data_IF_369305529348
#
_entry.id   IF_369305529348
#
_cell.length_a   1.000
_cell.length_b   1.000
_cell.length_c   1.000
_cell.angle_alpha   90.00
_cell.angle_beta   90.00
_cell.angle_gamma   90.00
#
_symmetry.space_group_name_H-M   'P 1'
#
loop_
_entity.id
_entity.type
_entity.pdbx_description
1 polymer ?
#
# COMPACT_ATOMS: atom_id res chain seq x y z
N UNK A 1 -15.47 20.26 -20.83
CA UNK A 1 -13.98 20.09 -21.93
C UNK A 1 -13.03 21.47 -21.40
N UNK A 2 -13.50 22.44 -22.25
CA UNK A 2 -12.39 23.59 -22.58
C UNK A 2 -12.20 23.70 -20.47
N UNK A 3 -12.50 23.86 -19.64
CA UNK A 3 -12.15 24.30 -18.33
C UNK A 3 -10.94 23.15 -17.92
N UNK A 4 -11.50 22.11 -18.03
CA UNK A 4 -10.75 20.80 -17.41
C UNK A 4 -9.03 20.94 -18.06
N UNK A 5 -9.10 20.75 -19.15
CA UNK A 5 -8.34 21.27 -20.33
C UNK A 5 -7.11 22.56 -19.88
N UNK A 6 -7.88 23.84 -19.53
CA UNK A 6 -7.21 24.68 -18.62
C UNK A 6 -6.38 24.31 -17.39
N UNK A 7 -7.61 23.47 -16.68
CA UNK A 7 -6.81 23.34 -15.80
C UNK A 7 -5.76 22.29 -15.59
N UNK A 8 -5.82 21.57 -16.62
CA UNK A 8 -4.46 20.60 -17.26
C UNK A 8 -3.30 20.65 -17.77
N UNK A 9 -3.50 22.09 -18.36
CA UNK A 9 -2.31 22.97 -18.71
C UNK A 9 -1.85 24.15 -17.86
N UNK A 10 -2.38 24.45 -16.71
CA UNK A 10 -2.16 24.92 -15.87
C UNK A 10 -0.99 24.25 -14.68
N UNK A 11 -1.75 23.21 -14.51
CA UNK A 11 -0.86 21.97 -13.87
C UNK A 11 0.14 21.65 -13.88
N UNK A 12 0.17 21.39 -16.06
CA UNK A 12 1.04 20.52 -16.71
C UNK A 12 2.73 22.07 -16.74
N UNK A 13 1.83 23.34 -16.99
CA UNK A 13 2.74 24.38 -17.10
C UNK A 13 3.46 24.53 -15.60
N UNK A 14 3.03 24.74 -14.22
CA UNK A 14 3.14 24.76 -12.99
C UNK A 14 4.40 23.58 -12.65
N UNK A 15 3.87 22.21 -13.25
CA UNK A 15 4.89 21.32 -13.09
C UNK A 15 6.10 21.35 -13.65
N UNK A 16 5.89 21.96 -15.09
CA UNK A 16 7.48 21.91 -15.54
C UNK A 16 8.60 22.72 -15.07
N UNK A 17 8.43 23.14 -14.33
CA UNK A 17 9.27 25.11 -13.59
C UNK A 17 9.93 24.07 -12.93
N UNK A 18 9.72 22.81 -12.55
CA UNK A 18 10.11 21.89 -11.24
C UNK A 18 11.71 20.78 -11.68
N UNK A 19 11.31 20.16 -12.57
CA UNK A 19 11.88 18.57 -12.99
C UNK A 19 13.09 18.70 -14.28
N UNK A 20 13.55 18.55 -13.79
CA UNK A 20 14.49 17.87 -15.55
C UNK A 20 14.00 16.99 -16.63
N UNK A 21 14.42 18.11 -17.84
CA UNK A 21 13.54 17.47 -18.97
C UNK A 21 13.11 16.01 -19.27
N UNK A 22 13.59 14.85 -19.11
CA UNK A 22 13.81 13.94 -19.50
C UNK A 22 12.37 13.33 -18.39
N UNK A 23 12.38 13.76 -17.17
CA UNK A 23 11.27 13.19 -16.15
C UNK A 23 9.85 14.25 -16.87
N UNK A 24 10.24 15.36 -17.48
CA UNK A 24 9.10 16.07 -17.21
C UNK A 24 8.12 15.62 -17.74
N UNK A 25 8.90 15.07 -19.21
CA UNK A 25 7.73 14.29 -20.49
C UNK A 25 7.61 13.18 -20.28
N UNK A 26 7.53 12.23 -18.74
CA UNK A 26 6.98 11.32 -18.04
C UNK A 26 5.29 11.54 -17.17
N UNK A 27 5.97 12.46 -16.24
CA UNK A 27 4.73 13.43 -15.41
C UNK A 27 3.79 13.90 -15.96
N UNK A 28 4.35 14.67 -17.23
CA UNK A 28 3.63 15.40 -18.16
C UNK A 28 2.97 14.16 -18.70
N UNK A 29 2.87 13.50 -19.42
CA UNK A 29 2.16 12.41 -20.36
C UNK A 29 1.10 11.33 -19.31
N UNK A 30 1.26 11.03 -17.82
CA UNK A 30 0.49 10.71 -17.19
C UNK A 30 -0.01 11.13 -16.46
N UNK A 31 -0.15 12.72 -16.25
CA UNK A 31 -0.49 13.94 -15.60
C UNK A 31 -1.72 14.34 -17.00
N UNK A 32 -1.48 14.32 -18.28
CA UNK A 32 -2.43 14.75 -19.19
C UNK A 32 -3.43 13.26 -19.52
N UNK A 33 -2.86 12.09 -18.93
CA UNK A 33 -4.31 10.92 -19.15
C UNK A 33 -4.42 10.91 -18.27
N UNK A 34 -4.98 10.82 -17.00
CA UNK A 34 -5.68 11.07 -15.76
C UNK A 34 -6.12 11.87 -16.10
N UNK A 35 -5.86 13.36 -16.55
CA UNK A 35 -6.49 14.57 -16.73
C UNK A 35 -7.63 14.63 -17.62
N UNK A 36 -7.42 13.70 -18.89
CA UNK A 36 -8.20 13.14 -19.89
C UNK A 36 -9.48 12.32 -18.94
N UNK A 37 -9.08 11.11 -18.40
CA UNK A 37 -9.80 10.38 -17.39
C UNK A 37 -10.91 10.94 -16.59
N UNK A 38 -10.15 12.06 -15.70
CA UNK A 38 -11.46 12.93 -15.20
C UNK A 38 -12.06 13.44 -16.24
N UNK A 39 -11.89 14.31 -17.64
CA UNK A 39 -12.88 15.01 -18.39
C UNK A 39 -13.87 13.84 -18.92
N UNK A 40 -13.38 12.87 -19.12
CA UNK A 40 -14.26 11.71 -19.75
C UNK A 40 -15.47 11.52 -19.02
N UNK A 41 -14.80 11.10 -18.01
CA UNK A 41 -15.88 10.94 -16.55
C UNK A 41 -16.72 11.29 -15.98
N UNK A 42 -15.98 13.08 -16.02
CA UNK A 42 -17.69 14.23 -15.41
C UNK A 42 -18.18 14.33 -16.70
N UNK A 43 -17.95 13.89 -17.87
CA UNK A 43 -18.72 14.10 -19.11
C UNK A 43 -20.60 13.38 -18.79
N UNK A 44 -20.49 12.03 -18.17
CA UNK A 44 -21.53 11.68 -18.32
C UNK A 44 -22.13 12.03 -16.35
N UNK A 45 -21.14 12.64 -15.48
CA UNK A 45 -21.68 12.46 -14.44
C UNK A 45 -22.71 14.33 -14.28
N UNK A 46 -22.56 14.78 -15.57
CA UNK A 46 -22.85 16.39 -15.91
C UNK A 46 -24.22 16.36 -16.42
N UNK A 47 -24.19 15.20 -17.37
CA UNK A 47 -25.34 14.76 -18.17
C UNK A 47 -26.64 13.70 -17.61
N UNK A 48 -25.87 12.57 -17.42
CA UNK A 48 -26.31 11.42 -16.81
C UNK A 48 -26.74 10.10 -16.09
N UNK A 49 -27.18 11.52 -14.31
CA UNK A 49 -27.13 10.97 -13.13
C UNK A 49 -25.96 10.17 -12.78
N UNK A 50 -25.91 9.46 -11.56
CA UNK A 50 -25.33 8.77 -10.48
C UNK A 50 -25.07 7.66 -11.47
N UNK A 51 -23.67 7.34 -11.39
CA UNK A 51 -22.86 6.26 -12.16
C UNK A 51 -22.16 5.51 -11.55
N UNK A 52 -22.37 4.71 -11.37
CA UNK A 52 -20.99 3.87 -10.07
C UNK A 52 -19.79 3.40 -10.63
N UNK A 53 -19.79 3.30 -11.69
CA UNK A 53 -18.39 3.04 -12.64
C UNK A 53 -17.79 4.22 -12.64
N UNK A 54 -18.67 4.95 -13.33
CA UNK A 54 -17.96 6.68 -13.63
C UNK A 54 -17.26 7.45 -12.38
N UNK A 55 -18.27 7.08 -11.24
CA UNK A 55 -18.05 7.61 -10.03
C UNK A 55 -16.01 6.77 -9.41
N UNK A 56 -16.20 5.83 -9.38
CA UNK A 56 -14.97 5.07 -9.45
C UNK A 56 -14.07 5.49 -10.23
N UNK A 57 -13.79 5.33 -11.33
CA UNK A 57 -12.82 5.53 -12.64
C UNK A 57 -12.35 7.53 -12.24
N UNK A 58 -13.12 8.06 -11.67
CA UNK A 58 -13.08 9.59 -11.27
C UNK A 58 -12.35 9.61 -9.97
N UNK A 59 -12.71 9.33 -9.30
CA UNK A 59 -11.67 9.08 -7.77
C UNK A 59 -10.95 8.35 -7.56
N UNK A 60 -10.48 7.40 -8.61
CA UNK A 60 -8.99 6.83 -8.64
C UNK A 60 -8.23 7.62 -9.40
N UNK A 61 -8.57 8.61 -10.52
CA UNK A 61 -8.05 9.49 -11.23
C UNK A 61 -7.60 10.57 -10.30
N UNK A 62 -8.74 11.32 -9.73
CA UNK A 62 -8.40 12.42 -8.33
C UNK A 62 -7.41 11.60 -7.54
N UNK A 63 -7.42 10.47 -7.02
CA UNK A 63 -6.86 10.37 -5.88
C UNK A 63 -5.48 9.87 -6.45
N UNK A 64 -4.86 9.48 -7.81
CA UNK A 64 -3.39 9.38 -8.06
C UNK A 64 -2.88 10.67 -8.96
N UNK A 65 -3.81 11.58 -9.09
CA UNK A 65 -3.15 13.13 -9.34
C UNK A 65 -3.02 14.10 -8.20
N UNK A 66 -4.18 14.04 -7.13
CA UNK A 66 -3.85 14.74 -5.77
C UNK A 66 -2.53 14.27 -5.13
N UNK A 67 -2.50 13.07 -5.21
CA UNK A 67 -1.36 12.25 -4.49
C UNK A 67 0.05 13.39 -4.89
N UNK A 68 0.09 13.23 -6.32
CA UNK A 68 1.36 13.79 -6.88
C UNK A 68 1.32 15.26 -6.92
N UNK A 69 -0.04 16.03 -6.64
CA UNK A 69 0.24 17.49 -6.97
C UNK A 69 0.54 17.73 -5.35
N UNK A 70 -0.17 17.24 -4.36
CA UNK A 70 0.41 17.22 -2.61
C UNK A 70 1.91 16.97 -2.93
N UNK A 71 2.56 15.79 -3.14
CA UNK A 71 4.03 15.46 -2.59
C UNK A 71 4.64 16.69 -3.64
N UNK A 72 4.25 17.23 -4.64
CA UNK A 72 4.96 18.23 -5.67
C UNK A 72 4.88 19.60 -5.31
N UNK A 73 4.11 19.48 -4.35
CA UNK A 73 3.84 21.00 -3.28
C UNK A 73 4.85 20.89 -2.27
N UNK A 74 4.80 19.87 -1.52
CA UNK A 74 5.56 19.44 -0.28
C UNK A 74 6.55 19.41 -0.36
N UNK A 75 6.91 18.20 -0.99
CA UNK A 75 8.70 17.80 -1.12
C UNK A 75 8.56 18.01 -2.09
N UNK A 76 8.74 18.71 -3.20
CA UNK A 76 9.09 18.83 -4.62
C UNK A 76 10.59 18.65 -4.87
N UNK A 77 11.48 18.51 -4.18
CA UNK A 77 13.13 17.81 -4.07
C UNK A 77 13.10 16.72 -4.10
N UNK A 78 12.14 16.02 -3.53
CA UNK A 78 12.49 14.84 -3.75
C UNK A 78 11.59 13.83 -4.70
N UNK A 79 10.40 14.57 -5.21
CA UNK A 79 9.62 14.04 -6.06
C UNK A 79 10.24 13.42 -7.45
N UNK A 80 8.98 11.74 -7.34
CA UNK A 80 9.56 11.20 -8.27
C UNK A 80 8.00 10.77 -8.99
N UNK A 81 8.23 9.66 -9.99
CA UNK A 81 7.21 8.92 -10.32
C UNK A 81 6.58 8.13 -9.36
N UNK A 82 6.51 7.77 -8.64
CA UNK A 82 5.90 6.56 -7.71
C UNK A 82 5.14 7.51 -6.86
N UNK A 83 5.26 8.95 -6.82
CA UNK A 83 4.72 9.71 -5.94
C UNK A 83 2.94 9.93 -6.73
N UNK A 84 2.66 9.34 -7.62
CA UNK A 84 1.43 9.13 -8.52
C UNK A 84 0.88 7.88 -7.61
N UNK A 85 1.66 7.17 -6.88
CA UNK A 85 1.07 5.98 -6.80
C UNK A 85 0.25 4.73 -7.59
N UNK A 86 0.58 4.81 -8.73
CA UNK A 86 -0.07 4.20 -10.15
C UNK A 86 0.23 2.49 -9.68
N UNK A 87 2.19 2.41 -9.21
CA UNK A 87 2.72 0.91 -9.23
C UNK A 87 3.04 0.76 -7.83
N UNK A 88 1.84 0.74 -6.91
CA UNK A 88 2.30 0.16 -5.83
C UNK A 88 2.24 -1.57 -5.92
N UNK A 89 2.85 -1.91 -6.76
CA UNK A 89 3.12 -3.37 -6.92
C UNK A 89 2.13 -4.60 -7.47
N UNK A 90 2.43 -5.86 -7.19
CA UNK A 90 1.70 -6.99 -8.38
C UNK A 90 -0.04 -6.73 -7.58
N UNK A 91 0.30 -6.66 -5.87
CA UNK A 91 -1.31 -7.23 -5.47
C UNK A 91 -2.10 -6.07 -5.52
N UNK A 92 -1.52 -4.53 -5.59
CA UNK A 92 -2.60 -3.31 -6.01
C UNK A 92 -3.06 -3.73 -7.63
N UNK A 93 -2.49 -4.03 -8.82
CA UNK A 93 -2.71 -4.13 -10.11
C UNK A 93 -4.23 -5.21 -10.28
N UNK A 94 -3.51 -6.66 -9.44
CA UNK A 94 -4.43 -7.78 -9.77
C UNK A 94 -5.51 -6.82 -9.22
N UNK A 95 -5.77 -6.50 -7.78
CA UNK A 95 -6.76 -5.72 -7.02
C UNK A 95 -7.33 -4.89 -8.47
N UNK A 96 -6.73 -3.81 -8.84
CA UNK A 96 -7.80 -2.68 -9.50
C UNK A 96 -8.39 -3.61 -10.89
N UNK A 97 -7.36 -5.03 -11.56
CA UNK A 97 -7.71 -5.63 -12.69
C UNK A 97 -9.22 -6.41 -12.24
N UNK A 98 -8.70 -6.71 -10.72
CA UNK A 98 -10.14 -7.63 -10.87
C UNK A 98 -11.50 -6.82 -10.36
N UNK A 99 -11.30 -5.74 -9.88
CA UNK A 99 -12.69 -4.90 -9.35
C UNK A 99 -13.02 -4.65 -11.02
N UNK A 100 -12.08 -4.02 -11.73
CA UNK A 100 -12.70 -4.14 -12.88
C UNK A 100 -13.33 -5.09 -13.89
N UNK A 101 -12.85 -6.14 -13.73
CA UNK A 101 -13.46 -7.26 -14.61
C UNK A 101 -14.34 -7.83 -13.59
N UNK A 102 -14.64 -8.11 -12.52
CA UNK A 102 -15.84 -8.03 -11.87
C UNK A 102 -16.99 -6.96 -12.28
N UNK A 103 -16.79 -6.46 -12.25
CA UNK A 103 -17.74 -5.11 -12.85
C UNK A 103 -18.03 -4.95 -14.21
N UNK A 104 -17.37 -5.04 -14.99
CA UNK A 104 -17.53 -5.26 -16.30
C UNK A 104 -18.96 -7.08 -16.87
N UNK A 105 -18.14 -8.22 -15.60
CA UNK A 105 -18.72 -9.42 -16.07
C UNK A 105 -20.32 -9.21 -15.35
N UNK A 106 -20.06 -8.39 -14.35
CA UNK A 106 -21.74 -8.64 -13.60
C UNK A 106 -22.49 -7.39 -14.94
N UNK A 107 -21.97 -6.31 -15.79
CA UNK A 107 -22.61 -5.92 -16.96
C UNK A 107 -22.97 -6.76 -17.84
N UNK A 108 -21.75 -7.90 -18.39
CA UNK A 108 -22.01 -8.98 -19.19
C UNK A 108 -23.13 -9.43 -19.33
N UNK A 109 -23.44 -9.88 -18.20
CA UNK A 109 -24.61 -10.82 -17.44
C UNK A 109 -26.04 -10.04 -16.96
N UNK A 110 -26.54 -8.76 -17.25
CA UNK A 110 -26.96 -8.22 -17.10
C UNK A 110 -27.41 -7.57 -15.80
N UNK A 111 -26.62 -8.02 -14.36
CA UNK A 111 -26.93 -7.65 -13.10
C UNK A 111 -26.95 -6.50 -13.07
N UNK A 112 -26.50 -5.85 -13.42
CA UNK A 112 -26.20 -4.40 -13.80
C UNK A 112 -27.44 -3.73 -14.05
N UNK A 113 -28.00 -3.64 -15.19
CA UNK A 113 -29.09 -3.40 -16.22
C UNK A 113 -30.44 -3.71 -14.87
N UNK A 114 -30.16 -4.85 -14.27
CA UNK A 114 -31.11 -5.25 -13.54
C UNK A 114 -31.45 -4.52 -12.37
N UNK A 115 -30.15 -4.26 -11.54
CA UNK A 115 -30.37 -3.32 -10.33
C UNK A 115 -30.55 -2.00 -10.68
N UNK A 116 -30.61 -1.37 -12.06
CA UNK A 116 -30.52 -0.08 -12.77
C UNK A 116 -32.24 0.08 -12.87
N UNK A 117 -33.15 -1.01 -13.80
CA UNK A 117 -34.07 -0.41 -13.95
C UNK A 117 -35.12 -0.86 -13.00
N UNK A 118 -35.05 -1.24 -11.81
CA UNK A 118 -35.97 -1.87 -11.12
C UNK A 118 -35.87 -0.80 -9.61
N UNK A 119 -37.23 0.45 -9.49
CA UNK A 119 -37.45 0.83 -8.98
C UNK A 119 -37.53 0.93 -7.03
N UNK A 120 -38.26 -0.97 -7.17
CA UNK A 120 -38.68 -1.17 -5.65
C UNK A 120 -37.52 -3.13 -5.44
N UNK A 121 -37.97 -3.19 -4.54
CA UNK A 121 -37.99 -4.48 -3.97
C UNK A 121 -36.30 -4.99 -3.45
N UNK A 122 -35.41 -6.12 -4.23
CA UNK A 122 -34.04 -5.91 -3.51
C UNK A 122 -32.87 -4.71 -4.58
N UNK A 123 -33.18 -4.52 -5.99
CA UNK A 123 -32.49 -3.55 -6.88
C UNK A 123 -32.96 -2.55 -5.96
N UNK A 124 -33.54 -1.88 -5.29
CA UNK A 124 -33.86 -0.34 -4.90
C UNK A 124 -33.06 -0.65 -3.73
N UNK A 125 -32.75 -1.77 -2.88
CA UNK A 125 -32.00 -1.35 -1.96
C UNK A 125 -30.54 -1.64 -2.13
N UNK A 126 -30.05 -2.41 -3.47
CA UNK A 126 -28.73 -2.44 -3.32
C UNK A 126 -28.13 -1.20 -4.17
N UNK A 127 -28.89 -0.01 -4.85
CA UNK A 127 -29.09 1.04 -5.29
C UNK A 127 -28.97 2.04 -4.16
N UNK A 128 -29.04 1.69 -2.83
CA UNK A 128 -29.25 2.57 -1.68
C UNK A 128 -27.41 2.18 -1.23
N UNK A 129 -27.38 0.77 -1.04
CA UNK A 129 -26.14 0.56 -0.38
C UNK A 129 -25.33 1.22 -1.54
N UNK A 130 -25.49 0.76 -2.93
CA UNK A 130 -24.32 1.74 -3.78
C UNK A 130 -24.07 3.46 -3.87
N UNK A 131 -24.86 3.82 -3.45
CA UNK A 131 -25.30 5.46 -3.33
C UNK A 131 -24.44 5.46 -1.81
N UNK A 132 -24.53 4.77 -0.60
CA UNK A 132 -24.17 4.97 0.62
C UNK A 132 -22.61 4.46 0.57
N UNK A 133 -22.20 3.97 -0.48
CA UNK A 133 -20.94 3.32 -1.04
C UNK A 133 -20.45 4.83 -1.76
N UNK A 134 -20.76 5.23 -2.53
CA UNK A 134 -20.83 6.32 -3.10
C UNK A 134 -20.00 7.66 -1.99
N UNK A 135 -21.05 7.83 -1.23
CA UNK A 135 -21.14 8.71 0.02
C UNK A 135 -19.35 8.70 0.67
N UNK A 136 -19.65 6.91 1.33
CA UNK A 136 -18.21 6.70 2.42
C UNK A 136 -17.03 7.09 1.32
N UNK A 137 -17.08 6.44 -0.09
CA UNK A 137 -15.86 6.85 -0.70
C UNK A 137 -15.64 8.11 -1.34
N UNK A 138 -16.16 8.80 -1.03
CA UNK A 138 -15.85 10.60 -1.74
C UNK A 138 -15.34 11.01 -0.52
N UNK A 139 -16.00 10.77 1.35
CA UNK A 139 -15.37 11.06 2.53
C UNK A 139 -14.32 10.63 2.68
N UNK A 140 -13.83 9.23 2.32
CA UNK A 140 -12.86 8.14 3.02
C UNK A 140 -11.37 9.48 2.11
N UNK A 141 -11.93 9.48 0.76
CA UNK A 141 -11.13 10.43 -0.04
C UNK A 141 -10.40 11.52 0.17
N UNK A 142 -11.75 12.44 0.43
CA UNK A 142 -11.56 13.70 1.09
C UNK A 142 -10.47 13.64 2.84
N UNK A 143 -11.07 12.55 3.58
CA UNK A 143 -10.20 12.45 5.03
C UNK A 143 -8.66 12.32 4.70
N UNK A 144 -8.29 11.30 3.54
CA UNK A 144 -7.27 10.82 3.04
C UNK A 144 -6.69 12.17 2.36
N UNK A 145 -6.77 12.87 1.47
CA UNK A 145 -6.28 14.18 1.20
C UNK A 145 -6.20 15.20 1.87
N UNK A 146 -7.05 15.69 3.24
CA UNK A 146 -7.28 16.05 4.34
C UNK A 146 -5.93 15.97 5.32
N UNK A 147 -5.53 14.19 5.44
CA UNK A 147 -4.43 13.69 6.37
C UNK A 147 -3.00 14.11 5.67
N UNK A 148 -2.86 14.02 4.50
CA UNK A 148 -2.15 15.03 3.88
C UNK A 148 -1.43 15.69 3.82
N UNK A 149 -2.76 16.49 3.60
CA UNK A 149 -2.87 18.34 3.17
C UNK A 149 -2.20 18.92 5.45
N UNK A 150 -2.63 18.56 6.01
CA UNK A 150 -2.53 18.51 7.45
C UNK A 150 -0.85 18.11 8.03
N UNK A 151 -0.52 16.73 7.56
CA UNK A 151 0.64 16.21 7.61
C UNK A 151 2.36 16.88 7.09
N UNK A 152 1.66 17.67 5.93
CA UNK A 152 2.35 18.74 4.86
C UNK A 152 3.62 18.17 4.81
N UNK A 153 4.59 18.68 5.02
CA UNK A 153 6.24 18.28 4.90
C UNK A 153 6.41 16.81 5.92
N UNK A 154 5.91 16.84 7.19
CA UNK A 154 6.01 15.76 7.95
C UNK A 154 5.55 14.79 7.72
N UNK A 155 4.17 14.61 6.61
CA UNK A 155 3.70 13.38 5.43
C UNK A 155 4.38 12.77 4.87
N UNK A 156 5.02 12.03 4.74
CA UNK A 156 5.89 11.11 3.54
C UNK A 156 5.21 9.46 2.72
N UNK A 157 5.40 9.35 1.77
CA UNK A 157 4.61 7.87 1.13
C UNK A 157 5.24 6.98 1.46
N UNK A 158 6.80 6.93 1.53
CA UNK A 158 7.80 6.15 2.11
C UNK A 158 7.76 6.01 3.45
N UNK A 159 7.62 5.23 4.51
CA UNK A 159 7.89 5.21 5.64
C UNK A 159 9.61 5.17 5.40
N UNK A 160 10.09 6.62 6.47
CA UNK A 160 11.26 6.94 5.91
C UNK A 160 12.14 5.75 7.38
N UNK A 161 13.32 4.79 7.55
CA UNK A 161 13.66 4.69 8.04
C UNK A 161 14.19 4.85 9.32
N UNK A 162 14.90 4.18 10.16
CA UNK A 162 15.59 5.24 11.37
C UNK A 162 16.72 5.92 10.56
N UNK A 163 17.38 6.81 10.93
CA UNK A 163 18.07 7.94 10.67
C UNK A 163 18.47 8.11 9.53
N UNK A 164 16.90 8.33 9.04
CA UNK A 164 17.02 9.23 7.63
C UNK A 164 16.35 10.28 7.80
N UNK A 165 16.39 11.66 7.58
CA UNK A 165 16.26 13.01 7.82
C UNK A 165 14.62 13.26 7.43
N UNK A 166 14.13 12.90 8.99
CA UNK A 166 12.30 13.51 8.94
C UNK A 166 12.16 14.93 9.21
N UNK A 167 11.23 15.24 8.65
CA UNK A 167 10.31 16.65 9.14
C UNK A 167 10.78 16.31 10.75
N UNK A 168 11.09 17.91 11.17
CA UNK A 168 11.66 17.88 12.99
C UNK A 168 10.37 17.98 13.76
N UNK A 169 8.92 17.37 13.41
CA UNK A 169 7.96 18.19 13.69
C UNK A 169 7.08 16.92 13.79
N UNK A 170 6.89 16.36 15.23
CA UNK A 170 5.45 15.28 15.24
C UNK A 170 4.46 16.46 15.14
N UNK A 171 3.56 15.74 14.43
CA UNK A 171 2.26 16.34 13.96
C UNK A 171 0.76 16.04 14.86
N UNK A 172 0.31 16.53 15.65
CA UNK A 172 -0.72 16.29 16.98
C UNK A 172 -1.98 16.84 16.56
N UNK A 173 -2.12 18.04 15.57
CA UNK A 173 -3.91 18.27 15.66
C UNK A 173 -4.61 18.28 14.51
N UNK A 174 -5.61 18.42 14.33
CA UNK A 174 -6.77 18.29 13.64
C UNK A 174 -7.14 17.00 13.57
N UNK A 175 -6.76 16.24 12.16
CA UNK A 175 -7.23 14.57 11.94
C UNK A 175 -6.08 14.16 13.05
N UNK A 176 -4.92 14.46 12.85
CA UNK A 176 -4.10 13.52 14.18
C UNK A 176 -4.60 13.56 15.69
N UNK A 177 -5.67 14.75 15.74
CA UNK A 177 -5.61 14.60 17.36
C UNK A 177 -7.05 13.42 17.49
N UNK A 178 -7.86 13.03 16.18
CA UNK A 178 -8.88 12.13 16.31
C UNK A 178 -8.25 10.75 16.10
N UNK A 179 -7.21 10.52 15.24
CA UNK A 179 -6.30 9.33 15.19
C UNK A 179 -4.89 9.24 14.14
N UNK A 180 -4.58 8.33 14.89
CA UNK A 180 -2.75 8.48 14.80
C UNK A 180 -2.45 8.45 13.00
N UNK A 181 -2.85 8.14 12.60
CA UNK A 181 -3.08 7.21 10.86
C UNK A 181 -4.09 7.90 9.85
N UNK A 182 -4.55 9.28 10.43
CA UNK A 182 -5.53 9.64 9.31
C UNK A 182 -5.14 9.66 7.62
N UNK A 183 -4.44 9.03 7.57
CA UNK A 183 -4.25 9.07 5.75
C UNK A 183 -4.26 7.89 5.93
N UNK A 184 -4.20 6.70 6.63
CA UNK A 184 -4.37 5.07 6.25
C UNK A 184 -6.04 4.98 6.79
N UNK A 185 -6.41 5.84 7.39
CA UNK A 185 -8.10 5.37 7.88
C UNK A 185 -8.77 5.92 6.49
N UNK A 186 -8.28 7.21 6.11
CA UNK A 186 -9.21 7.99 4.53
C UNK A 186 -8.99 6.72 3.28
N UNK A 187 -7.86 6.29 3.03
CA UNK A 187 -7.44 5.33 2.61
C UNK A 187 -8.05 4.17 2.57
N UNK A 188 -8.44 3.29 3.91
CA UNK A 188 -8.81 2.15 3.79
C UNK A 188 -10.52 2.31 3.24
N UNK A 189 -10.88 3.44 4.02
CA UNK A 189 -12.51 3.94 3.77
C UNK A 189 -12.68 4.18 2.36
N UNK A 190 -11.89 4.79 1.71
CA UNK A 190 -11.87 4.88 0.25
C UNK A 190 -12.18 3.44 -0.38
N UNK A 191 -10.57 2.44 -0.40
CA UNK A 191 -10.79 1.52 -0.86
C UNK A 191 -11.95 0.69 -0.71
N UNK A 192 -12.54 0.65 0.36
CA UNK A 192 -13.35 -0.55 1.00
C UNK A 192 -14.63 -0.08 -0.01
N UNK A 193 -14.64 1.16 0.13
CA UNK A 193 -16.38 1.67 -0.16
C UNK A 193 -16.39 2.13 -1.49
N UNK A 194 -15.15 2.17 -2.32
CA UNK A 194 -15.25 1.48 -3.77
C UNK A 194 -15.77 0.42 -4.46
N UNK A 195 -15.59 -0.84 -3.60
CA UNK A 195 -16.45 -2.02 -4.14
C UNK A 195 -17.18 -2.07 -3.38
N UNK A 196 -17.76 -1.17 -2.46
CA UNK A 196 -19.48 -1.48 -1.89
C UNK A 196 -20.25 -0.69 -2.68
N UNK A 197 -19.74 0.62 -3.47
CA UNK A 197 -20.30 1.18 -4.57
C UNK A 197 -20.54 0.84 -6.21
N UNK A 198 -19.52 -0.63 -6.39
CA UNK A 198 -19.92 -1.19 -7.29
C UNK A 198 -20.62 -2.03 -6.79
N UNK A 199 -21.26 -2.66 -5.95
CA UNK A 199 -21.37 -3.83 -5.31
C UNK A 199 -20.67 -4.92 -5.37
N UNK A 200 -19.30 -4.99 -5.73
CA UNK A 200 -18.48 -5.77 -6.11
C UNK A 200 -18.13 -6.85 -5.23
N UNK A 201 -19.15 -8.24 -4.76
CA UNK A 201 -18.96 -8.78 -3.37
C UNK A 201 -17.22 -9.30 -3.50
N UNK A 202 -16.94 -9.63 -4.54
CA UNK A 202 -15.41 -10.71 -4.30
C UNK A 202 -14.14 -9.73 -4.10
N UNK A 203 -14.60 -8.53 -4.64
CA UNK A 203 -13.67 -7.56 -4.83
C UNK A 203 -13.84 -6.70 -3.54
N UNK A 204 -14.60 -6.80 -3.26
CA UNK A 204 -15.05 -6.27 -1.45
C UNK A 204 -14.40 -7.05 -0.21
N UNK A 205 -14.74 -8.02 -0.52
CA UNK A 205 -14.23 -8.71 0.69
C UNK A 205 -12.50 -8.75 0.45
N UNK A 206 -11.87 -9.29 -0.91
CA UNK A 206 -10.46 -9.14 -0.68
C UNK A 206 -9.49 -7.96 -0.50
N UNK A 207 -10.08 -6.64 -0.85
CA UNK A 207 -10.01 -4.85 -0.96
C UNK A 207 -10.07 -5.07 1.11
N UNK A 208 -11.13 -5.75 1.68
CA UNK A 208 -11.09 -5.39 3.12
C UNK A 208 -9.77 -5.77 4.04
N UNK A 209 -10.04 -7.04 3.10
CA UNK A 209 -9.07 -8.48 3.63
C UNK A 209 -7.23 -7.72 3.59
N UNK A 210 -6.72 -7.10 2.26
CA UNK A 210 -5.49 -7.04 2.06
C UNK A 210 -5.01 -5.84 2.34
N UNK A 211 -6.09 -4.99 2.38
CA UNK A 211 -6.24 -3.27 2.88
C UNK A 211 -6.13 -3.46 4.48
N UNK A 212 -6.72 -4.21 5.31
CA UNK A 212 -6.11 -3.90 6.70
C UNK A 212 -5.04 -4.90 6.84
N UNK A 213 -4.53 -6.16 6.23
CA UNK A 213 -3.62 -6.30 6.48
C UNK A 213 -2.40 -5.40 6.47
N UNK A 214 -2.61 -4.97 5.28
CA UNK A 214 -1.17 -4.31 4.34
C UNK A 214 -0.82 -3.28 5.54
N UNK A 215 -1.91 -2.33 6.10
CA UNK A 215 -1.98 -1.55 6.70
C UNK A 215 -1.54 -1.64 8.40
N UNK A 216 -2.32 -2.60 8.74
CA UNK A 216 -1.85 -3.24 10.32
C UNK A 216 -0.13 -3.67 10.45
N UNK A 217 0.29 -3.91 9.32
CA UNK A 217 1.80 -4.10 9.23
C UNK A 217 2.83 -3.12 9.38
N UNK A 218 2.05 -2.26 7.97
CA UNK A 218 2.49 -0.58 8.09
C UNK A 218 2.47 0.09 9.27
N UNK A 219 1.06 0.22 9.94
CA UNK A 219 1.55 0.74 11.05
C UNK A 219 2.41 0.64 12.20
N UNK A 220 2.37 -0.70 12.40
CA UNK A 220 3.10 -1.02 13.43
C UNK A 220 4.98 -0.65 13.15
N UNK A 221 5.34 -1.14 11.93
CA UNK A 221 6.33 -0.57 11.74
C UNK A 221 6.60 1.06 11.42
N UNK A 222 5.84 1.60 11.33
CA UNK A 222 5.67 3.72 11.20
C UNK A 222 5.85 3.85 12.68
N UNK A 223 4.59 3.25 13.29
CA UNK A 223 4.59 3.54 15.10
C UNK A 223 6.42 3.22 15.89
N UNK A 224 7.11 2.20 15.82
CA UNK A 224 8.32 1.79 16.56
C UNK A 224 9.36 2.84 15.17
N UNK A 225 8.91 3.36 14.14
CA UNK A 225 10.26 4.56 14.02
C UNK A 225 9.95 5.87 14.57
N UNK A 226 8.52 5.67 14.57
CA UNK A 226 8.12 7.55 15.10
C UNK A 226 8.50 7.66 16.59
N UNK A 227 8.38 6.40 17.73
CA UNK A 227 9.27 5.76 18.54
C UNK A 227 10.59 6.55 19.02
N UNK A 228 10.99 5.75 18.01
CA UNK A 228 12.53 6.13 17.92
C UNK A 228 13.11 7.59 17.54
N UNK A 229 12.36 8.41 17.10
CA UNK A 229 12.57 9.78 16.45
C UNK A 229 12.20 11.08 17.23
N UNK A 230 11.00 10.61 17.84
CA UNK A 230 10.51 11.35 18.65
C UNK A 230 10.41 11.26 20.65
N UNK A 231 10.73 10.09 20.66
CA UNK A 231 10.88 9.19 21.91
C UNK A 231 9.31 9.44 22.91
N UNK A 232 9.70 10.20 23.77
CA UNK A 232 9.02 10.27 24.77
C UNK A 232 7.20 11.45 23.84
N UNK A 233 7.63 11.70 23.49
CA UNK A 233 6.56 13.03 23.15
C UNK A 233 5.25 12.10 21.95
N UNK A 234 6.24 11.05 21.16
CA UNK A 234 5.18 10.30 20.66
C UNK A 234 4.35 9.38 21.50
N UNK A 235 5.03 8.67 22.41
CA UNK A 235 4.74 7.63 23.23
C UNK A 235 3.48 7.83 23.95
N UNK A 236 3.10 9.27 24.44
CA UNK A 236 2.76 10.16 25.43
C UNK A 236 1.18 10.52 24.34
N UNK A 237 1.88 11.22 22.89
CA UNK A 237 1.00 10.76 22.00
C UNK A 237 0.00 9.18 21.54
N UNK A 238 0.77 8.70 21.62
CA UNK A 238 0.23 6.96 21.25
C UNK A 238 -1.16 6.87 22.44
N UNK A 239 -0.49 7.45 23.56
CA UNK A 239 -1.76 6.45 25.19
C UNK A 239 -3.07 7.36 24.97
N UNK A 240 -2.88 8.64 24.21
CA UNK A 240 -4.10 9.94 24.26
C UNK A 240 -4.76 9.39 22.91
N UNK A 241 -4.32 8.58 22.41
CA UNK A 241 -5.06 8.85 20.45
C UNK A 241 -5.07 7.74 19.66
N UNK A 242 -5.72 7.26 19.60
CA UNK A 242 -5.96 5.63 18.94
C UNK A 242 -5.41 5.45 17.48
N UNK A 243 -5.15 4.52 16.99
CA UNK A 243 -4.30 4.51 16.11
C UNK A 243 -5.28 4.82 14.77
N UNK A 244 -6.34 4.21 14.73
CA UNK A 244 -7.71 4.79 13.88
C UNK A 244 -8.69 3.60 13.41
N UNK A 245 -7.68 2.34 12.65
CA UNK A 245 -8.28 1.69 11.93
C UNK A 245 -8.46 0.41 13.42
N UNK A 246 -9.72 -0.39 12.60
CA UNK A 246 -10.20 -1.87 13.62
C UNK A 246 -8.88 -2.84 13.36
N UNK A 247 -8.97 -3.39 14.89
CA UNK A 247 -8.12 -4.83 14.96
C UNK A 247 -6.46 -4.21 14.76
N UNK A 248 -6.23 -3.31 15.24
CA UNK A 248 -5.03 -2.42 15.26
C UNK A 248 -4.55 -2.26 16.89
N UNK A 249 -4.29 -3.39 17.86
CA UNK A 249 -3.53 -2.93 19.02
C UNK A 249 -2.01 -2.76 18.94
N UNK A 250 -1.40 -1.47 19.27
CA UNK A 250 -0.10 -1.58 18.71
C UNK A 250 0.46 -1.39 20.58
N UNK A 251 -0.14 -2.73 20.61
CA UNK A 251 0.48 -2.43 22.07
C UNK A 251 1.83 -3.35 22.77
N UNK A 252 2.71 -4.18 22.03
CA UNK A 252 3.58 -4.87 22.78
C UNK A 252 4.77 -4.33 22.96
N UNK A 253 5.30 -2.85 22.28
CA UNK A 253 6.89 -2.59 21.42
C UNK A 253 6.79 -1.02 22.58
N UNK A 254 5.40 -1.19 23.08
CA UNK A 254 5.81 0.45 23.88
C UNK A 254 6.44 0.65 25.07
N UNK A 255 5.49 -1.21 25.86
CA UNK A 255 6.12 -1.08 27.27
C UNK A 255 6.97 -1.39 27.26
N UNK A 256 7.71 -1.81 26.50
CA UNK A 256 9.44 -2.69 26.12
C UNK A 256 10.11 -1.31 26.09
N UNK A 257 9.57 -0.37 25.26
CA UNK A 257 11.25 0.61 24.84
C UNK A 257 10.97 1.67 26.09
N UNK A 258 9.51 1.72 26.74
CA UNK A 258 9.93 2.73 28.11
C UNK A 258 10.25 2.12 29.22
N UNK A 259 10.63 0.52 29.37
CA UNK A 259 11.40 0.00 30.22
C UNK A 259 12.90 -0.25 29.91
N UNK A 260 13.43 0.09 28.81
CA UNK A 260 14.70 -0.25 28.17
C UNK A 260 14.58 1.42 28.15
N UNK A 261 15.47 2.25 28.74
CA UNK A 261 16.51 3.28 28.06
C UNK A 261 17.34 3.52 27.44
N UNK A 262 18.12 2.32 26.76
CA UNK A 262 19.62 1.89 25.62
C UNK A 262 18.41 1.75 24.66
N UNK A 263 17.07 1.28 24.08
CA UNK A 263 16.44 1.20 22.74
C UNK A 263 17.09 1.83 21.89
N UNK A 264 17.65 3.35 21.81
CA UNK A 264 17.53 4.63 21.08
C UNK A 264 19.07 4.14 20.36
N UNK A 265 19.39 2.67 20.64
CA UNK A 265 21.29 2.61 19.79
C UNK A 265 21.04 1.31 19.20
N UNK A 266 20.10 0.69 19.36
CA UNK A 266 19.91 -0.52 17.92
C UNK A 266 19.68 -0.19 16.47
N UNK A 267 20.40 -0.57 15.74
CA UNK A 267 19.77 -0.65 14.16
C UNK A 267 18.16 -0.67 13.94
N UNK A 268 17.46 -0.20 13.38
CA UNK A 268 16.00 0.14 13.12
C UNK A 268 16.42 -1.28 12.11
N UNK A 269 15.38 -2.53 11.61
CA UNK A 269 15.47 -3.18 10.80
C UNK A 269 14.78 -2.35 9.22
N UNK A 270 14.89 -2.37 8.26
CA UNK A 270 14.37 -1.87 6.92
C UNK A 270 12.55 -2.68 7.27
N UNK A 271 11.85 -2.04 7.18
CA UNK A 271 10.53 -3.03 6.84
C UNK A 271 10.49 -4.23 6.05
N UNK A 272 11.07 -4.99 5.43
CA UNK A 272 11.37 -5.81 5.05
C UNK A 272 11.80 -6.86 6.04
N UNK A 273 12.85 -6.52 6.71
CA UNK A 273 14.06 -7.24 7.87
C UNK A 273 12.62 -7.23 8.80
N UNK A 274 12.10 -6.30 9.17
CA UNK A 274 11.13 -6.31 10.48
C UNK A 274 9.68 -7.36 9.66
N UNK A 275 9.47 -7.28 8.68
CA UNK A 275 8.70 -8.57 8.52
C UNK A 275 8.73 -10.10 8.23
N UNK A 276 10.11 -9.90 7.88
CA UNK A 276 10.80 -11.34 7.97
C UNK A 276 11.07 -12.05 9.28
N UNK A 277 11.67 -11.00 10.17
CA UNK A 277 11.46 -11.33 11.62
C UNK A 277 10.21 -11.28 12.13
N UNK A 278 9.22 -11.06 11.72
CA UNK A 278 7.37 -11.13 12.20
C UNK A 278 7.09 -12.69 12.11
N UNK A 279 7.57 -12.95 10.76
CA UNK A 279 7.14 -14.59 10.21
C UNK A 279 7.87 -15.52 11.14
N UNK A 280 9.19 -15.28 10.91
CA UNK A 280 10.24 -16.05 11.71
C UNK A 280 9.26 -16.27 13.56
N UNK A 281 9.18 -15.21 13.87
CA UNK A 281 8.25 -15.43 15.34
C UNK A 281 6.70 -16.03 15.44
N UNK A 282 6.43 -15.66 14.18
CA UNK A 282 5.06 -16.52 14.41
C UNK A 282 5.10 -17.92 13.89
N UNK A 283 6.06 -18.32 12.87
CA UNK A 283 6.33 -19.82 12.18
C UNK A 283 6.80 -20.33 13.79
N UNK A 284 7.65 -19.48 14.66
CA UNK A 284 8.33 -20.09 15.54
C UNK A 284 7.33 -20.24 16.85
N UNK A 285 5.96 -19.30 16.71
CA UNK A 285 5.14 -19.84 17.88
C UNK A 285 3.99 -21.41 17.34
N UNK A 286 3.83 -20.93 15.79
CA UNK A 286 3.03 -22.32 15.21
C UNK A 286 3.61 -23.32 16.06
N UNK A 287 5.39 -23.38 15.59
CA UNK A 287 5.92 -24.40 15.95
C UNK A 287 6.19 -24.72 17.21
N UNK A 288 5.68 -23.94 18.31
CA UNK A 288 5.86 -24.33 19.67
C UNK A 288 4.99 -24.84 20.28
N UNK A 289 3.30 -24.65 19.52
CA UNK A 289 2.34 -25.04 19.89
C UNK A 289 1.77 -25.94 19.05
N UNK A 290 2.67 -27.11 17.96
CA UNK A 290 2.37 -28.12 17.77
C UNK A 290 1.91 -29.02 18.56
N UNK A 291 0.64 -29.84 18.77
CA UNK A 291 0.99 -31.11 19.42
C UNK A 291 1.83 -32.35 19.70
N UNK A 292 2.36 -32.09 20.39
CA UNK A 292 3.38 -33.17 20.70
C UNK A 292 2.88 -34.57 20.65
N UNK A 293 2.56 -35.00 19.72
CA UNK A 293 2.64 -36.45 19.31
C UNK A 293 2.99 -37.72 20.41
N UNK A 294 1.91 -38.15 21.14
CA UNK A 294 2.33 -38.88 22.54
C UNK A 294 3.08 -40.49 21.51
N UNK A 295 4.34 -40.33 22.25
CA UNK A 295 5.32 -41.75 22.08
C UNK A 295 4.71 -42.94 22.50
N UNK A 296 4.10 -44.04 21.45
CA UNK A 296 3.26 -45.32 21.81
C UNK A 296 4.92 -45.84 22.68
N UNK A 297 4.54 -45.83 23.88
CA UNK A 297 5.12 -47.37 24.84
C UNK A 297 4.19 -48.24 24.15
N UNK A 298 5.30 -49.19 23.44
CA UNK A 298 5.02 -50.73 23.82
C UNK A 298 4.90 -51.31 25.08
N UNK A 299 4.02 -52.20 24.90
CA UNK A 299 3.54 -53.37 26.14
C UNK A 299 2.82 -54.32 25.33
N UNK A 300 3.40 -55.51 25.17
CA UNK A 300 2.62 -57.06 24.68
C UNK A 300 1.40 -57.23 25.03
N UNK A 301 0.86 -58.14 24.25
CA UNK A 301 -0.23 -58.79 25.18
C UNK A 301 -0.73 -59.82 23.76
N UNK A 302 -0.49 -61.45 23.69
CA UNK A 302 -0.94 -61.96 23.09
C UNK A 302 -2.71 -62.85 22.86
N UNK A 303 -3.21 -62.80 22.51
CA UNK A 303 -4.07 -64.18 22.07
C UNK A 303 -4.75 -64.07 20.62
N UNK A 304 -4.80 -65.11 20.39
CA UNK A 304 -5.43 -65.31 18.60
C UNK A 304 -6.42 -65.72 18.82
N UNK A 305 -7.41 -65.75 17.41
CA UNK A 305 -8.10 -66.61 16.59
C UNK A 305 -8.35 -66.23 15.53
N UNK A 306 -8.14 -67.00 14.08
CA UNK A 306 -9.21 -67.28 13.31
C UNK A 306 -9.87 -66.82 12.22
N UNK A 307 -9.18 -65.88 10.93
CA UNK A 307 -9.32 -66.35 9.85
C UNK A 307 -10.74 -66.05 8.76
N UNK A 308 -11.21 -65.79 7.83
CA UNK A 308 -10.12 -65.34 6.59
C UNK A 308 -10.34 -64.88 5.73
N UNK A 309 -9.15 -63.69 4.80
CA UNK A 309 -9.73 -63.71 3.11
C UNK A 309 -10.82 -62.59 2.81
N UNK A 310 -9.86 -61.68 2.02
CA UNK A 310 -10.27 -61.04 1.04
C UNK A 310 -9.12 -60.39 0.19
N UNK A 311 -8.00 -61.10 -0.48
CA UNK A 311 -6.43 -60.19 -1.15
C UNK A 311 -7.01 -59.31 -2.47
N UNK A 312 -6.25 -58.24 -2.49
CA UNK A 312 -6.08 -57.93 -3.56
C UNK A 312 -4.59 -56.58 -3.72
N UNK A 313 -3.75 -57.15 -4.30
CA UNK A 313 -2.31 -57.33 -4.37
C UNK A 313 -1.83 -56.07 -5.57
N UNK A 314 -0.97 -55.71 -5.61
CA UNK A 314 0.04 -55.81 -6.42
C UNK A 314 -0.40 -53.50 -7.09
N UNK A 315 0.48 -52.78 -7.00
CA UNK A 315 2.26 -53.02 -7.41
C UNK A 315 2.91 -51.47 -6.56
N UNK A 316 3.53 -52.11 -6.08
CA UNK A 316 4.77 -50.55 -5.63
C UNK A 316 5.71 -50.72 -6.87
N UNK A 317 5.94 -49.57 -6.97
CA UNK A 317 7.15 -49.48 -7.67
C UNK A 317 7.70 -47.76 -6.94
N UNK A 318 8.70 -47.83 -5.91
CA UNK A 318 9.36 -46.55 -6.01
C UNK A 318 10.60 -46.16 -6.56
N UNK A 319 10.60 -44.80 -7.15
CA UNK A 319 11.63 -44.17 -7.55
C UNK A 319 11.88 -42.99 -6.66
N UNK A 320 12.82 -42.88 -5.98
CA UNK A 320 13.71 -42.01 -5.63
C UNK A 320 14.37 -41.06 -6.66
N UNK A 321 14.49 -39.65 -7.01
CA UNK A 321 15.22 -38.66 -7.39
C UNK A 321 15.20 -37.21 -7.23
N UNK A 322 15.56 -37.33 -6.22
CA UNK A 322 16.29 -35.86 -6.41
C UNK A 322 15.93 -35.21 -7.17
N UNK A 323 15.54 -33.17 -6.92
CA UNK A 323 15.12 -32.76 -7.56
C UNK A 323 15.00 -31.10 -7.19
N UNK A 324 15.78 -30.49 -6.54
CA UNK A 324 15.80 -29.54 -5.98
C UNK A 324 15.96 -28.35 -6.96
N UNK A 325 14.32 -27.54 -7.34
CA UNK A 325 14.30 -26.39 -7.75
C UNK A 325 14.25 -25.08 -6.95
N UNK A 326 15.70 -24.35 -6.65
CA UNK A 326 16.83 -23.81 -7.92
C UNK A 326 15.58 -22.47 -8.07
N UNK A 327 15.80 -21.76 -7.15
CA UNK A 327 15.44 -20.03 -7.30
C UNK A 327 16.51 -19.27 -8.32
N UNK A 328 15.66 -18.87 -9.26
CA UNK A 328 16.53 -18.23 -10.18
C UNK A 328 16.78 -16.66 -9.82
N UNK A 329 17.91 -16.41 -9.31
CA UNK A 329 18.43 -15.19 -9.40
C UNK A 329 18.72 -14.43 -10.62
N UNK A 330 18.25 -13.58 -10.89
CA UNK A 330 18.67 -12.90 -12.39
C UNK A 330 19.19 -11.85 -11.98
N UNK A 331 20.88 -11.63 -11.47
CA UNK A 331 21.76 -11.15 -11.47
C UNK A 331 21.72 -10.50 -13.27
N UNK A 332 21.33 -9.23 -13.34
CA UNK A 332 21.77 -8.60 -14.45
C UNK A 332 22.76 -6.79 -14.61
N UNK A 333 23.36 -8.10 -14.78
CA UNK A 333 25.25 -7.82 -15.00
C UNK A 333 25.01 -5.81 -15.44
N UNK A 334 25.58 -5.22 -14.15
CA UNK A 334 25.93 -3.67 -14.69
C UNK A 334 26.99 -3.78 -15.59
N UNK A 335 28.05 -3.23 -16.94
CA UNK A 335 28.52 -3.21 -17.39
C UNK A 335 28.35 -1.72 -18.28
N UNK A 336 29.57 -0.63 -17.83
CA UNK A 336 29.37 0.02 -18.57
C UNK A 336 29.29 1.33 -18.24
N UNK A 337 29.75 2.39 -17.86
CA UNK A 337 29.97 3.63 -17.94
C UNK A 337 30.92 3.59 -16.49
N UNK A 338 32.16 3.28 -16.43
CA UNK A 338 33.12 3.61 -15.26
C UNK A 338 34.80 4.12 -15.91
N UNK A 339 34.34 5.08 -17.20
CA UNK A 339 35.69 5.53 -17.54
C UNK A 339 35.39 7.43 -18.58
N UNK A 340 35.33 8.03 -17.72
CA UNK A 340 35.27 9.26 -17.86
C UNK A 340 35.36 10.15 -16.38
N UNK A 341 35.98 9.40 -15.18
CA UNK A 341 35.80 10.06 -13.87
C UNK A 341 37.27 10.09 -13.06
N UNK A 342 38.58 10.18 -14.47
CA UNK A 342 39.93 10.23 -14.06
C UNK A 342 40.78 11.16 -14.66
N UNK A 343 39.90 11.85 -15.52
CA UNK A 343 40.52 13.31 -16.25
C UNK A 343 40.18 14.26 -16.05
N UNK A 344 39.41 14.60 -15.01
CA UNK A 344 39.02 16.35 -14.34
C UNK A 344 39.47 16.82 -12.79
N UNK A 345 40.31 15.68 -11.95
CA UNK A 345 40.88 16.02 -10.78
C UNK A 345 42.59 16.00 -11.09
N UNK A 346 42.73 16.15 -12.31
CA UNK A 346 44.30 16.90 -12.85
C UNK A 346 44.39 18.32 -13.37
N UNK A 347 43.20 18.96 -13.35
CA UNK A 347 43.87 20.45 -13.78
C UNK A 347 43.27 21.53 -13.11
N UNK A 348 42.85 21.20 -11.86
CA UNK A 348 42.78 21.91 -10.75
C UNK A 348 43.81 22.15 -9.74
N UNK A 349 45.32 21.55 -9.86
CA UNK A 349 46.14 21.51 -8.76
C UNK A 349 47.10 22.54 -9.36
N UNK A 350 47.19 23.12 -10.23
CA UNK A 350 48.57 23.69 -11.36
C UNK A 350 47.87 25.18 -11.79
N UNK A 351 47.65 25.73 -11.10
CA UNK A 351 47.00 26.90 -11.46
C UNK A 351 47.44 28.32 -10.31
N UNK A 352 47.82 27.90 -9.03
CA UNK A 352 48.34 28.83 -7.82
C UNK A 352 50.07 28.44 -7.44
N UNK A 353 51.16 29.00 -8.61
CA UNK A 353 51.89 28.85 -8.43
C UNK A 353 52.72 29.90 -9.73
N UNK A 354 52.74 31.38 -9.83
CA UNK A 354 53.93 32.41 -9.96
C UNK A 354 53.10 33.47 -10.42
N UNK A 355 53.83 34.19 -9.19
CA UNK A 355 54.35 35.97 -9.97
C UNK A 355 54.53 36.69 -8.70
N UNK A 356 55.85 36.46 -8.64
CA UNK A 356 56.90 37.45 -7.87
C UNK A 356 57.94 37.83 -8.63
N UNK A 357 58.00 38.51 -9.33
CA UNK A 357 59.59 39.78 -9.80
C UNK A 357 58.88 41.40 -10.32
#
# INVERSE_FOLDING_TARGET
MAYILTVCLWVLFWISGRFEEVDQKKYGVVAAFLSLVLGFTLHPFILISFHPASTFYLELAIFHLAEFLLAAFFHSAELNYENFLLNNGLPYTVAILLACGENSILWGVGVRQWVESSTSGLPAFLRVVSSVGALVSVCGLFFRLLAVWQGGKSFTHKIKGAGEKRSPRLVTQGLYSLCRHPGYLGWTLWVIATQLMLLNLISLCLFTFVTLKFFKQRIEYEEYTLVETFGKDYVEYHRRVPAGLPFIETAPLMDEWLEDHDARHRPVPSLQEWLDAAREEETARESSEAPSCPAETGRGGESGSSAPVLGEQLHSTGLARDGSVGLSDQTIVKTGSAQQASTLSNRVSNRNGETKD
#
